data_IF_848856477663
#
_entry.id   IF_848856477663
#
_cell.length_a   1.000
_cell.length_b   1.000
_cell.length_c   1.000
_cell.angle_alpha   90.00
_cell.angle_beta   90.00
_cell.angle_gamma   90.00
#
_symmetry.space_group_name_H-M   'P 1'
#
loop_
_entity.id
_entity.type
_entity.pdbx_description
1 polymer ?
#
# COMPACT_ATOMS: atom_id res chain seq x y z
N UNK A 1 -39.75 66.92 19.32
CA UNK A 1 -39.02 65.67 18.31
C UNK A 1 -39.13 64.92 19.03
N UNK A 2 -39.87 63.31 19.07
CA UNK A 2 -39.70 62.41 19.40
C UNK A 2 -39.26 61.85 18.58
N UNK A 3 -38.37 60.67 18.37
CA UNK A 3 -38.57 59.67 17.68
C UNK A 3 -37.61 58.50 18.27
N UNK A 4 -37.38 57.93 19.42
CA UNK A 4 -36.84 56.48 19.54
C UNK A 4 -37.15 55.29 18.43
N UNK A 5 -36.44 55.42 17.62
CA UNK A 5 -36.46 53.88 16.51
C UNK A 5 -35.43 52.83 17.24
N UNK A 6 -36.73 52.06 17.81
CA UNK A 6 -36.98 50.81 17.74
C UNK A 6 -36.06 50.13 17.05
N UNK A 7 -35.15 48.59 17.02
CA UNK A 7 -34.65 47.86 16.47
C UNK A 7 -34.60 46.68 17.30
N UNK A 8 -35.47 45.61 16.81
CA UNK A 8 -35.44 44.12 17.71
C UNK A 8 -34.21 43.37 17.12
N UNK A 9 -33.21 42.33 18.09
CA UNK A 9 -32.56 41.61 17.89
C UNK A 9 -33.03 40.09 17.09
N UNK A 10 -33.35 40.08 15.42
CA UNK A 10 -33.56 38.79 14.41
C UNK A 10 -32.67 37.77 15.33
N UNK A 11 -33.54 36.57 15.88
CA UNK A 11 -32.90 35.33 16.45
C UNK A 11 -31.82 34.41 15.14
N UNK A 12 -31.47 34.03 15.68
CA UNK A 12 -30.05 33.11 14.76
C UNK A 12 -31.16 31.91 15.00
N UNK A 13 -30.77 30.83 14.07
CA UNK A 13 -31.81 29.49 13.86
C UNK A 13 -30.71 28.83 14.50
N UNK A 14 -31.25 28.38 15.16
CA UNK A 14 -30.87 26.75 16.13
C UNK A 14 -30.13 25.81 15.22
N UNK A 15 -28.98 25.52 15.24
CA UNK A 15 -28.25 23.92 14.24
C UNK A 15 -28.60 22.83 15.44
N UNK A 16 -29.89 22.14 15.04
CA UNK A 16 -29.93 20.86 15.95
C UNK A 16 -28.86 19.73 15.02
N UNK A 17 -27.88 19.54 16.58
CA UNK A 17 -27.83 18.11 16.48
C UNK A 17 -27.52 17.66 15.11
N UNK A 18 -26.50 17.15 14.39
CA UNK A 18 -25.34 16.16 13.59
C UNK A 18 -24.43 15.69 14.57
N UNK A 19 -24.86 14.86 15.44
CA UNK A 19 -23.91 14.25 15.73
C UNK A 19 -22.76 13.32 14.55
N UNK A 20 -21.52 13.57 14.90
CA UNK A 20 -20.68 13.64 14.02
C UNK A 20 -20.39 11.79 14.67
N UNK A 21 -21.00 11.19 13.58
CA UNK A 21 -20.47 9.62 13.30
C UNK A 21 -18.96 10.12 12.60
N UNK A 22 -17.70 9.95 13.87
CA UNK A 22 -16.64 9.84 12.83
C UNK A 22 -16.32 8.76 12.40
N UNK A 23 -16.58 8.92 10.90
CA UNK A 23 -16.35 8.27 9.78
C UNK A 23 -14.67 7.90 9.90
N UNK A 24 -14.32 6.60 10.11
CA UNK A 24 -13.03 6.47 9.77
C UNK A 24 -13.05 6.03 7.82
N UNK A 25 -12.38 7.07 7.65
CA UNK A 25 -12.24 7.11 5.99
C UNK A 25 -11.89 5.99 5.62
N UNK A 26 -12.80 5.37 5.19
CA UNK A 26 -12.85 3.87 4.55
C UNK A 26 -11.86 3.47 3.55
N UNK A 27 -10.48 4.19 3.71
CA UNK A 27 -8.84 3.99 2.22
C UNK A 27 -8.36 2.40 2.48
N UNK A 28 -7.88 2.62 1.89
CA UNK A 28 -6.56 1.18 1.98
C UNK A 28 -5.62 1.91 1.50
N UNK A 29 -5.08 3.09 1.15
CA UNK A 29 -3.90 3.72 0.66
C UNK A 29 -4.30 4.65 1.57
N UNK A 30 -3.11 5.26 2.17
CA UNK A 30 -2.91 6.50 2.78
C UNK A 30 -1.92 7.15 2.06
N UNK A 31 -2.03 8.34 1.39
CA UNK A 31 -0.80 9.25 1.09
C UNK A 31 0.21 10.42 2.07
N UNK A 32 0.92 10.91 2.35
CA UNK A 32 0.93 12.56 2.71
C UNK A 32 1.53 13.35 1.54
N UNK A 33 0.63 14.27 1.18
CA UNK A 33 1.53 15.12 0.33
C UNK A 33 1.87 16.43 0.50
N UNK A 34 3.38 16.71 0.52
CA UNK A 34 4.06 18.25 0.92
C UNK A 34 4.68 18.64 -0.34
N UNK A 35 4.56 19.96 -0.44
CA UNK A 35 4.87 20.90 -1.23
C UNK A 35 6.49 21.14 -1.13
N UNK A 36 6.97 20.74 -2.33
CA UNK A 36 8.52 21.40 -1.70
C UNK A 36 9.05 22.28 -3.08
N UNK A 37 10.08 23.09 -2.51
CA UNK A 37 11.18 23.69 -3.98
C UNK A 37 12.49 23.12 -4.20
N UNK A 38 12.49 21.85 -3.18
CA UNK A 38 13.44 20.60 -3.06
C UNK A 38 13.56 19.95 -2.71
N UNK A 39 13.81 18.55 -2.54
CA UNK A 39 14.11 17.22 -1.85
C UNK A 39 14.86 16.49 -1.79
N UNK A 40 15.90 16.08 -1.22
CA UNK A 40 16.80 15.06 -1.56
C UNK A 40 16.92 13.96 -0.38
N UNK A 41 16.75 12.67 -0.94
CA UNK A 41 17.03 11.22 0.08
C UNK A 41 18.00 10.66 -0.65
N UNK A 42 18.66 10.31 0.35
CA UNK A 42 19.93 9.39 0.41
C UNK A 42 19.19 7.69 0.06
N UNK A 43 20.40 7.35 -0.99
CA UNK A 43 19.73 6.35 -1.48
C UNK A 43 20.67 5.03 -1.20
N UNK A 44 21.96 5.44 -1.15
CA UNK A 44 23.06 4.76 -1.03
C UNK A 44 23.91 4.96 -0.04
N UNK A 45 23.43 5.36 1.43
CA UNK A 45 24.29 5.53 2.81
C UNK A 45 25.95 5.38 2.94
N UNK A 46 26.06 4.10 1.70
CA UNK A 46 27.77 3.75 2.13
C UNK A 46 28.58 4.47 1.48
N UNK A 47 27.71 4.92 -0.47
CA UNK A 47 28.27 5.54 -1.23
C UNK A 47 28.02 7.06 -0.78
N UNK A 48 27.45 7.98 -0.32
CA UNK A 48 26.88 9.03 0.10
C UNK A 48 25.89 9.63 -1.25
N UNK A 49 25.45 9.10 -1.49
CA UNK A 49 24.84 8.73 -2.93
C UNK A 49 23.63 9.69 -2.60
N UNK A 50 22.59 10.79 -2.90
CA UNK A 50 21.48 11.00 -2.95
C UNK A 50 20.82 11.34 -4.81
N UNK A 51 19.41 10.84 -4.61
CA UNK A 51 18.37 11.59 -5.61
C UNK A 51 17.94 13.06 -4.94
N UNK A 52 18.15 14.07 -5.80
CA UNK A 52 17.64 14.90 -5.85
C UNK A 52 15.65 15.15 -6.93
N UNK A 53 15.21 16.12 -6.30
CA UNK A 53 13.83 16.58 -7.17
C UNK A 53 13.91 18.18 -6.61
N UNK A 54 13.35 18.96 -7.79
CA UNK A 54 13.47 20.27 -7.20
C UNK A 54 12.35 20.48 -7.47
N UNK A 55 11.39 21.53 -7.87
CA UNK A 55 9.75 22.02 -7.38
C UNK A 55 8.73 20.96 -7.93
N UNK A 56 8.16 21.26 -6.35
CA UNK A 56 6.91 20.17 -6.62
C UNK A 56 6.26 19.03 -5.19
N UNK A 57 6.33 17.93 -5.98
CA UNK A 57 5.40 17.01 -4.91
C UNK A 57 6.30 16.68 -3.83
N UNK A 58 6.53 15.87 -2.50
CA UNK A 58 6.96 15.23 -1.77
C UNK A 58 5.67 13.94 -1.64
N UNK A 59 5.71 12.72 -1.84
CA UNK A 59 4.17 11.79 -1.61
C UNK A 59 4.84 10.72 -0.58
N UNK A 60 4.65 10.72 0.57
CA UNK A 60 4.73 9.91 1.30
C UNK A 60 3.26 8.58 1.22
N UNK A 61 3.77 7.49 1.14
CA UNK A 61 2.67 6.89 0.54
C UNK A 61 2.42 4.89 1.62
N UNK A 62 1.57 5.12 2.21
CA UNK A 62 1.71 3.76 3.15
C UNK A 62 0.13 2.68 2.59
N UNK A 63 0.43 1.57 3.00
CA UNK A 63 -1.37 0.54 2.28
C UNK A 63 -1.78 -0.03 3.52
N UNK A 64 -2.57 0.27 3.77
CA UNK A 64 -3.38 -0.35 5.04
C UNK A 64 -4.01 -2.50 4.51
N UNK A 65 -4.26 -2.82 5.49
CA UNK A 65 -4.97 -3.78 5.55
C UNK A 65 -6.11 -3.71 4.69
N UNK A 66 -6.30 -4.83 3.94
CA UNK A 66 -7.63 -5.05 2.69
C UNK A 66 -6.42 -4.18 1.23
N UNK A 67 -5.61 -3.51 1.30
CA UNK A 67 -5.19 -3.02 0.35
C UNK A 67 -5.12 -4.27 -0.90
N UNK A 68 -5.11 -3.93 -2.38
CA UNK A 68 -5.27 -5.11 -3.13
C UNK A 68 -3.95 -5.48 -3.37
N UNK A 69 -3.88 -6.89 -3.39
CA UNK A 69 -2.56 -7.26 -3.64
C UNK A 69 -1.79 -6.78 -5.14
N UNK A 70 -0.61 -6.78 -5.70
CA UNK A 70 -0.51 -6.40 -7.08
C UNK A 70 -0.94 -7.25 -7.89
N UNK A 71 -1.65 -6.34 -9.05
CA UNK A 71 -2.77 -7.51 -9.84
C UNK A 71 -3.36 -6.02 -10.36
N UNK A 72 -4.62 -6.14 -11.06
CA UNK A 72 -5.83 -5.26 -11.88
C UNK A 72 -6.16 -4.45 -10.94
N UNK A 73 -6.40 -4.57 -9.92
CA UNK A 73 -7.34 -3.96 -8.88
C UNK A 73 -6.16 -2.68 -8.58
N UNK A 74 -5.15 -3.22 -7.89
CA UNK A 74 -4.05 -2.71 -7.60
C UNK A 74 -3.87 -1.15 -8.25
N UNK A 75 -3.90 -1.47 -9.62
CA UNK A 75 -3.65 -0.71 -10.81
C UNK A 75 -4.25 0.01 -11.31
N UNK A 76 -5.61 -0.27 -10.80
CA UNK A 76 -6.85 0.76 -10.99
C UNK A 76 -6.57 1.89 -9.59
N UNK A 77 -6.65 1.45 -8.35
CA UNK A 77 -6.44 2.04 -7.67
C UNK A 77 -5.22 2.95 -7.44
N UNK A 78 -3.94 2.60 -7.81
CA UNK A 78 -3.02 3.40 -8.32
C UNK A 78 -3.14 4.86 -9.31
N UNK A 79 -3.83 4.59 -10.20
CA UNK A 79 -4.28 5.17 -11.65
C UNK A 79 -5.19 5.78 -11.04
N UNK A 80 -6.31 5.97 -10.33
CA UNK A 80 -6.87 6.58 -9.61
C UNK A 80 -6.78 7.61 -8.74
N UNK A 81 -5.86 7.31 -7.73
CA UNK A 81 -4.77 7.90 -6.65
C UNK A 81 -3.85 8.76 -7.87
N UNK A 82 -3.01 8.66 -8.31
CA UNK A 82 -2.24 9.27 -9.24
C UNK A 82 -2.61 10.46 -9.98
N UNK A 83 -4.30 9.84 -10.80
CA UNK A 83 -4.67 11.14 -11.44
C UNK A 83 -5.21 12.25 -10.35
N UNK A 84 -5.78 11.67 -9.22
CA UNK A 84 -6.46 12.31 -8.12
C UNK A 84 -4.99 13.66 -7.60
N UNK A 85 -3.85 12.80 -7.18
CA UNK A 85 -2.68 13.65 -6.86
C UNK A 85 -2.52 14.73 -7.50
N UNK A 86 -1.97 14.31 -9.12
CA UNK A 86 -1.95 15.17 -10.45
C UNK A 86 -2.68 16.11 -10.47
N UNK A 87 -3.90 15.94 -10.62
CA UNK A 87 -4.83 16.83 -10.93
C UNK A 87 -5.32 17.56 -9.59
N UNK A 88 -5.10 17.58 -8.46
CA UNK A 88 -5.39 18.76 -7.22
C UNK A 88 -4.20 19.54 -7.39
N UNK A 89 -4.57 20.99 -6.69
CA UNK A 89 -4.18 22.39 -6.67
C UNK A 89 -3.18 21.78 -5.37
N UNK A 90 -2.82 21.06 -5.76
CA UNK A 90 -1.59 20.93 -4.48
C UNK A 90 -0.32 21.47 -5.04
N UNK A 91 0.54 22.11 -5.98
CA UNK A 91 1.75 22.40 -6.22
C UNK A 91 1.27 23.65 -6.48
N UNK A 92 2.58 25.23 -7.08
CA UNK A 92 2.30 25.61 -7.34
C UNK A 92 3.63 26.39 -8.38
N UNK A 93 3.57 27.61 -9.10
CA UNK A 93 4.53 27.97 -10.31
C UNK A 93 5.39 28.47 -9.56
N UNK A 94 6.81 28.96 -10.04
CA UNK A 94 7.59 29.52 -9.20
C UNK A 94 7.10 30.86 -8.99
N UNK A 95 6.56 31.80 -9.38
CA UNK A 95 5.88 33.34 -9.49
C UNK A 95 4.68 32.81 -8.80
N UNK A 96 4.86 33.67 -7.17
CA UNK A 96 4.76 33.26 -5.97
C UNK A 96 3.41 34.39 -5.76
N UNK A 97 2.03 33.98 -5.24
CA UNK A 97 1.20 35.20 -5.15
C UNK A 97 0.94 35.24 -3.42
N UNK A 98 0.63 36.77 -2.91
CA UNK A 98 0.59 36.86 -1.72
C UNK A 98 -0.90 36.34 -0.95
N UNK A 99 -2.25 36.13 -1.62
CA UNK A 99 -2.82 36.12 -1.52
C UNK A 99 -3.71 34.29 -0.87
N UNK A 100 -2.65 33.69 -1.42
CA UNK A 100 -3.17 32.07 -1.13
C UNK A 100 -3.27 31.41 -2.15
N UNK A 101 -3.79 32.27 -3.55
CA UNK A 101 -4.14 31.59 -4.59
C UNK A 101 -3.42 30.87 -5.13
N UNK A 102 -2.36 30.82 -4.96
CA UNK A 102 -1.13 29.87 -5.78
C UNK A 102 -1.06 28.56 -5.83
N UNK A 103 -1.82 27.75 -5.42
CA UNK A 103 -2.58 26.23 -5.57
C UNK A 103 -2.76 26.24 -6.78
N UNK A 104 -1.92 25.48 -7.62
CA UNK A 104 -1.87 24.85 -8.85
C UNK A 104 -1.62 23.12 -8.95
N UNK A 105 -2.25 22.35 -9.95
CA UNK A 105 -1.84 20.90 -10.06
C UNK A 105 -0.91 20.99 -11.09
N UNK A 106 -0.16 19.84 -10.41
CA UNK A 106 0.89 19.84 -11.46
C UNK A 106 0.71 19.40 -12.93
N UNK A 107 -0.35 19.09 -13.15
CA UNK A 107 -0.75 19.04 -14.57
C UNK A 107 -0.97 20.01 -15.31
N UNK A 108 -1.52 21.08 -14.77
CA UNK A 108 -1.69 22.00 -15.35
C UNK A 108 -0.24 23.37 -15.11
N UNK A 109 0.51 23.46 -14.69
CA UNK A 109 1.87 23.48 -14.40
C UNK A 109 2.77 23.28 -15.49
N UNK A 110 2.84 21.46 -15.86
CA UNK A 110 3.65 21.01 -16.97
C UNK A 110 2.97 21.02 -18.11
N UNK A 111 1.57 21.11 -18.19
CA UNK A 111 1.23 21.81 -19.63
C UNK A 111 1.49 23.21 -20.06
N UNK A 112 1.83 23.96 -19.36
CA UNK A 112 2.38 25.20 -19.77
C UNK A 112 3.77 25.51 -19.90
N UNK A 113 4.48 24.27 -19.47
CA UNK A 113 5.78 24.03 -19.76
C UNK A 113 6.50 24.41 -18.32
N UNK A 114 6.33 24.63 -17.29
CA UNK A 114 6.45 24.95 -16.65
C UNK A 114 6.88 23.27 -15.16
N UNK A 115 8.10 23.15 -15.21
CA UNK A 115 8.88 22.07 -14.51
C UNK A 115 8.51 21.82 -13.37
N UNK A 116 7.85 20.41 -13.16
CA UNK A 116 7.34 19.95 -11.57
C UNK A 116 8.19 18.85 -11.57
N UNK A 117 8.25 18.39 -9.97
CA UNK A 117 9.06 16.73 -10.13
C UNK A 117 8.20 16.45 -8.96
N UNK A 118 7.86 14.81 -8.42
CA UNK A 118 7.52 14.24 -7.46
C UNK A 118 8.46 13.03 -7.19
N UNK A 119 8.44 13.44 -5.65
CA UNK A 119 9.58 12.24 -5.11
C UNK A 119 8.18 11.48 -3.96
N UNK A 120 8.32 10.27 -4.63
CA UNK A 120 7.49 9.20 -4.12
C UNK A 120 8.29 8.29 -3.10
N UNK A 121 8.03 8.24 -1.61
CA UNK A 121 8.56 7.91 -0.16
C UNK A 121 7.56 6.95 0.07
N UNK A 122 8.17 5.64 0.28
CA UNK A 122 7.38 4.55 1.03
C UNK A 122 7.47 4.64 2.43
N UNK A 123 6.29 4.67 3.33
CA UNK A 123 6.18 5.46 4.50
C UNK A 123 4.84 4.54 5.12
N UNK A 124 5.17 3.49 5.92
CA UNK A 124 4.62 2.18 6.31
C UNK A 124 3.85 2.69 7.42
N UNK A 125 4.28 3.94 8.36
CA UNK A 125 4.02 4.29 9.35
C UNK A 125 2.74 5.05 9.34
N UNK A 126 2.42 5.41 8.33
CA UNK A 126 0.91 6.57 7.78
C UNK A 126 -0.12 5.88 8.65
N UNK A 127 -0.35 4.77 8.27
CA UNK A 127 -1.19 4.10 9.23
C UNK A 127 -1.28 3.06 10.07
N UNK A 128 -0.64 4.02 11.26
CA UNK A 128 -0.43 3.99 12.86
C UNK A 128 -1.36 4.45 14.06
N UNK A 129 -2.18 3.89 14.45
CA UNK A 129 -3.07 4.58 15.71
C UNK A 129 -2.42 4.77 16.97
N UNK A 130 -2.24 6.14 17.30
CA UNK A 130 -2.25 6.75 18.87
C UNK A 130 -3.76 6.17 19.59
N UNK A 131 -4.32 5.80 20.03
CA UNK A 131 -5.05 6.10 21.23
C UNK A 131 -4.91 7.27 22.17
N UNK A 132 -6.46 7.41 22.34
CA UNK A 132 -6.09 8.65 23.33
C UNK A 132 -5.83 8.27 25.02
N UNK A 133 -4.91 8.71 25.49
CA UNK A 133 -4.06 8.59 26.79
C UNK A 133 -3.23 7.37 26.81
N UNK A 134 -2.67 6.82 25.78
CA UNK A 134 -1.98 5.41 25.57
C UNK A 134 -0.67 6.41 25.33
N UNK A 135 0.45 5.52 25.38
CA UNK A 135 1.93 6.28 24.60
C UNK A 135 2.65 5.20 23.40
N UNK A 136 1.91 3.94 23.17
CA UNK A 136 2.29 3.45 22.24
C UNK A 136 1.50 3.32 20.90
N UNK A 137 2.61 3.40 19.79
CA UNK A 137 1.91 3.60 18.37
C UNK A 137 1.52 1.81 18.09
N UNK A 138 0.13 1.69 17.50
CA UNK A 138 -0.42 0.76 17.42
C UNK A 138 0.07 0.33 15.18
N UNK A 139 0.49 -0.56 15.55
CA UNK A 139 0.89 -0.94 13.61
C UNK A 139 -0.28 -1.46 12.87
N UNK A 140 -1.33 -2.48 14.02
CA UNK A 140 -1.87 -3.48 13.21
C UNK A 140 -2.76 -3.55 12.17
N UNK A 141 -2.58 -2.37 11.82
CA UNK A 141 -3.57 -1.97 10.00
C UNK A 141 -2.67 -1.57 9.26
N UNK A 142 -1.32 -2.00 9.55
CA UNK A 142 -0.07 -2.31 8.18
C UNK A 142 -0.58 -3.35 7.04
N UNK A 143 -0.62 -2.96 5.83
CA UNK A 143 -0.45 -4.51 5.47
C UNK A 143 0.89 -5.30 5.38
N UNK A 144 0.29 -6.34 4.95
CA UNK A 144 1.85 -7.55 5.39
C UNK A 144 2.69 -7.16 4.00
N UNK A 145 4.26 -7.00 4.66
CA UNK A 145 5.05 -7.24 3.63
C UNK A 145 4.82 -8.62 2.76
N UNK A 146 5.56 -8.59 1.28
CA UNK A 146 4.81 -9.62 0.19
C UNK A 146 5.49 -11.45 1.03
N UNK A 147 6.58 -10.91 1.57
CA UNK A 147 6.84 -12.48 2.30
C UNK A 147 6.14 -13.00 3.36
N UNK A 148 5.62 -11.66 4.23
CA UNK A 148 4.78 -12.31 5.42
C UNK A 148 2.81 -12.80 4.59
N UNK A 149 2.63 -11.89 4.07
CA UNK A 149 1.81 -12.26 3.04
C UNK A 149 1.54 -13.94 2.52
N UNK A 150 2.16 -14.11 1.50
CA UNK A 150 2.84 -15.56 1.20
C UNK A 150 2.76 -16.22 2.24
N UNK A 151 3.53 -16.27 3.79
CA UNK A 151 3.21 -16.77 4.63
C UNK A 151 1.72 -16.96 4.96
N UNK A 152 0.87 -15.82 5.65
CA UNK A 152 -0.20 -15.65 5.45
C UNK A 152 -1.57 -16.23 4.98
N UNK A 153 -1.02 -16.75 3.94
CA UNK A 153 -2.01 -16.83 2.72
C UNK A 153 -1.65 -18.82 2.75
N UNK A 154 -0.32 -19.08 3.02
CA UNK A 154 -0.05 -20.31 3.05
C UNK A 154 -0.66 -20.96 4.65
N UNK A 155 -0.71 -20.19 5.56
CA UNK A 155 -1.31 -20.17 6.83
C UNK A 155 -3.08 -20.66 6.65
N UNK A 156 -3.55 -20.33 5.73
CA UNK A 156 -4.67 -20.36 5.48
C UNK A 156 -5.11 -21.44 4.53
N UNK A 157 -4.17 -22.71 3.84
CA UNK A 157 -4.58 -23.78 3.40
C UNK A 157 -4.92 -24.79 4.52
N UNK A 158 -5.85 -25.71 4.09
CA UNK A 158 -6.30 -26.56 5.26
C UNK A 158 -5.15 -27.64 5.78
N UNK A 159 -5.22 -28.10 6.95
CA UNK A 159 -3.85 -28.86 7.08
C UNK A 159 -4.27 -29.98 6.33
N UNK A 160 -4.61 -30.71 5.52
CA UNK A 160 -4.91 -31.45 5.05
C UNK A 160 -4.48 -31.78 3.18
N UNK A 161 -4.41 -30.14 2.56
CA UNK A 161 -4.00 -29.86 1.41
C UNK A 161 -2.44 -29.30 1.99
N UNK A 162 -2.11 -29.55 2.94
CA UNK A 162 -0.76 -28.09 3.52
C UNK A 162 0.54 -28.89 2.22
N UNK A 163 0.48 -30.28 2.40
CA UNK A 163 1.65 -31.03 1.91
C UNK A 163 1.22 -31.65 0.21
N UNK A 164 0.16 -31.36 -0.33
CA UNK A 164 0.31 -31.38 -1.80
C UNK A 164 -0.33 -30.18 -2.57
N UNK A 165 0.07 -29.12 -1.60
CA UNK A 165 -0.21 -27.84 -2.58
C UNK A 165 0.87 -26.97 -2.44
N UNK A 166 1.39 -25.67 -3.18
CA UNK A 166 3.11 -24.62 -3.23
C UNK A 166 3.78 -25.34 -2.89
N UNK A 167 4.68 -25.29 -2.44
CA UNK A 167 6.46 -25.51 -1.94
C UNK A 167 6.49 -27.24 -1.67
N UNK A 168 5.32 -28.14 -1.51
CA UNK A 168 5.31 -29.25 -1.56
C UNK A 168 4.73 -29.94 -2.34
N UNK A 169 4.23 -29.30 -3.96
CA UNK A 169 3.59 -29.97 -4.64
C UNK A 169 4.36 -30.56 -5.37
N UNK A 170 4.50 -31.88 -5.85
CA UNK A 170 4.50 -33.26 -6.87
C UNK A 170 6.36 -33.60 -5.69
N UNK A 171 6.11 -32.96 -4.60
CA UNK A 171 7.22 -33.72 -3.89
C UNK A 171 7.35 -35.28 -2.83
N UNK A 172 5.86 -35.83 -3.18
CA UNK A 172 5.09 -36.62 -2.32
C UNK A 172 4.27 -37.38 -3.39
N UNK A 173 4.10 -38.87 -3.24
CA UNK A 173 3.42 -40.32 -4.20
C UNK A 173 2.13 -40.05 -3.06
N UNK A 174 2.14 -40.35 -1.73
CA UNK A 174 1.21 -40.96 -0.84
C UNK A 174 1.29 -40.00 0.27
N UNK A 175 0.25 -40.38 1.17
CA UNK A 175 -0.26 -39.48 2.36
C UNK A 175 -0.70 -40.22 3.11
N UNK A 176 -0.88 -39.92 5.02
CA UNK A 176 -1.86 -40.23 5.51
C UNK A 176 -3.53 -39.89 5.49
N UNK A 177 -3.73 -40.63 6.84
CA UNK A 177 -5.32 -40.18 6.77
C UNK A 177 -5.44 -38.37 7.20
N UNK A 178 -4.42 -37.83 7.67
CA UNK A 178 -4.05 -36.35 8.15
C UNK A 178 -3.62 -35.65 6.86
N UNK A 179 -3.25 -36.11 5.99
CA UNK A 179 -2.18 -35.61 4.39
C UNK A 179 -1.11 -35.35 4.82
N UNK A 180 -0.29 -35.76 5.92
CA UNK A 180 0.99 -36.26 6.07
C UNK A 180 1.57 -36.97 4.64
N UNK A 181 2.82 -36.56 4.16
CA UNK A 181 3.11 -37.32 3.51
C UNK A 181 3.90 -39.00 4.07
N UNK A 182 3.81 -39.95 3.57
CA UNK A 182 4.67 -41.55 3.93
C UNK A 182 5.15 -41.56 3.12
N UNK A 183 5.18 -41.22 1.31
CA UNK A 183 6.26 -41.60 0.78
C UNK A 183 6.78 -40.70 0.10
N UNK A 184 7.84 -40.37 -0.63
CA UNK A 184 8.63 -39.77 -1.70
C UNK A 184 7.97 -39.29 -3.03
N UNK A 185 8.54 -38.60 -3.61
CA UNK A 185 7.90 -38.25 -5.21
C UNK A 185 8.10 -39.53 -6.24
N UNK A 186 9.12 -40.22 -6.20
CA UNK A 186 9.55 -41.86 -6.33
C UNK A 186 8.43 -42.92 -5.91
N UNK A 187 7.87 -42.78 -5.07
CA UNK A 187 6.87 -43.90 -4.08
C UNK A 187 7.54 -44.98 -3.25
N UNK A 188 9.13 -44.32 -2.41
CA UNK A 188 9.99 -44.70 -1.70
C UNK A 188 9.43 -44.26 -0.27
N UNK A 189 9.22 -45.15 0.68
CA UNK A 189 8.96 -45.07 1.95
C UNK A 189 10.33 -43.81 2.11
N UNK A 190 9.39 -42.61 3.25
CA UNK A 190 10.11 -41.51 3.52
C UNK A 190 11.03 -42.22 4.75
N UNK A 191 11.89 -41.58 5.71
CA UNK A 191 13.28 -41.79 6.83
C UNK A 191 12.42 -41.91 8.04
N UNK A 192 12.18 -42.24 8.75
CA UNK A 192 11.72 -41.75 10.33
C UNK A 192 12.32 -40.60 10.94
N UNK A 193 13.30 -39.87 9.82
CA UNK A 193 13.35 -38.43 10.66
C UNK A 193 12.93 -37.54 9.72
N UNK A 194 13.06 -37.85 8.09
CA UNK A 194 12.02 -37.38 7.51
C UNK A 194 10.61 -37.15 7.80
N UNK A 195 9.89 -38.27 8.37
CA UNK A 195 8.35 -38.20 8.69
C UNK A 195 8.57 -37.52 10.38
N UNK A 196 9.06 -37.27 10.83
CA UNK A 196 9.23 -36.56 12.03
C UNK A 196 9.28 -35.26 11.89
N UNK A 197 9.98 -34.67 10.82
CA UNK A 197 10.07 -33.36 10.33
C UNK A 197 8.91 -33.03 9.78
N UNK A 198 8.14 -33.19 9.09
CA UNK A 198 7.03 -33.34 8.56
C UNK A 198 5.78 -33.17 9.33
N UNK A 199 5.70 -34.39 10.45
CA UNK A 199 5.08 -34.14 11.09
C UNK A 199 5.14 -32.71 12.34
N UNK A 200 6.18 -32.27 12.51
CA UNK A 200 6.16 -31.21 13.28
C UNK A 200 5.90 -30.23 12.57
N UNK A 201 5.76 -30.10 11.13
CA UNK A 201 5.47 -29.06 9.98
C UNK A 201 3.70 -28.82 10.56
N UNK A 202 3.19 -29.81 9.92
CA UNK A 202 1.65 -30.40 9.95
C UNK A 202 1.16 -29.86 11.36
N UNK A 203 1.89 -29.85 12.50
CA UNK A 203 1.63 -30.05 13.49
C UNK A 203 1.60 -28.36 14.36
N UNK A 204 2.68 -27.89 13.70
CA UNK A 204 2.79 -26.18 13.60
C UNK A 204 1.40 -25.24 13.06
N UNK A 205 1.32 -26.17 11.67
CA UNK A 205 0.27 -25.48 10.81
C UNK A 205 -1.12 -25.58 11.06
N UNK A 206 -1.54 -26.66 11.43
CA UNK A 206 -2.95 -27.41 12.10
C UNK A 206 -3.15 -26.46 13.49
N UNK A 207 -2.43 -25.97 14.19
CA UNK A 207 -2.56 -25.17 15.31
C UNK A 207 -2.53 -23.91 15.02
N UNK A 208 -2.30 -23.21 13.66
CA UNK A 208 -2.10 -21.92 13.54
C UNK A 208 -3.78 -22.02 12.65
N UNK A 209 -3.67 -22.78 11.61
CA UNK A 209 -5.12 -22.89 11.06
C UNK A 209 -6.73 -22.92 12.11
N UNK A 210 -6.75 -23.89 12.86
CA UNK A 210 -7.17 -24.28 13.90
C UNK A 210 -7.65 -22.57 14.60
N UNK A 211 -6.81 -21.96 15.01
CA UNK A 211 -6.53 -20.62 15.89
C UNK A 211 -7.30 -19.29 15.06
N UNK A 212 -6.90 -19.64 13.59
CA UNK A 212 -7.77 -18.54 12.83
C UNK A 212 -8.66 -19.25 12.04
N UNK A 213 -9.15 -20.82 12.10
CA UNK A 213 -10.67 -20.94 12.11
C UNK A 213 -11.28 -21.44 12.76
N UNK A 214 -11.25 -20.95 14.43
CA UNK A 214 -12.28 -21.89 15.50
C UNK A 214 -13.25 -21.66 14.71
N UNK A 215 -13.96 -22.87 14.18
CA UNK A 215 -15.12 -23.59 13.83
C UNK A 215 -15.68 -24.45 15.01
N UNK A 216 -17.14 -24.53 15.60
CA UNK A 216 -17.40 -24.89 16.53
C UNK A 216 -17.60 -26.39 15.84
N UNK A 217 -17.48 -27.54 16.64
CA UNK A 217 -16.92 -28.86 15.85
C UNK A 217 -18.76 -29.26 15.40
N UNK A 218 -18.57 -29.85 14.19
CA UNK A 218 -19.02 -31.04 13.48
C UNK A 218 -19.38 -31.41 12.38
N UNK A 219 -18.53 -32.51 11.59
CA UNK A 219 -18.78 -33.68 10.99
C UNK A 219 -18.62 -32.94 8.72
N UNK A 220 -17.67 -33.64 8.42
CA UNK A 220 -17.43 -33.64 6.88
C UNK A 220 -19.02 -34.86 6.81
N UNK A 221 -19.32 -34.76 5.34
CA UNK A 221 -18.62 -35.55 4.16
C UNK A 221 -18.68 -34.50 2.83
N UNK A 222 -17.49 -35.12 1.79
CA UNK A 222 -17.61 -36.02 0.41
C UNK A 222 -18.11 -34.75 -0.60
N UNK A 223 -16.99 -34.75 -1.33
CA UNK A 223 -16.98 -35.03 -2.82
C UNK A 223 -17.45 -34.34 -3.98
N UNK A 224 -16.78 -33.88 -4.76
CA UNK A 224 -16.99 -33.83 -5.89
C UNK A 224 -16.24 -32.32 -7.20
N UNK A 225 -15.43 -33.36 -8.30
CA UNK A 225 -15.37 -32.48 -9.80
C UNK A 225 -14.66 -31.61 -9.57
N UNK A 226 -13.30 -31.32 -9.94
CA UNK A 226 -12.52 -31.16 -11.32
C UNK A 226 -12.03 -30.07 -11.95
N UNK A 227 -10.88 -29.97 -12.23
CA UNK A 227 -10.09 -29.28 -13.14
C UNK A 227 -10.00 -27.42 -13.38
N UNK A 228 -9.42 -26.57 -13.41
CA UNK A 228 -7.68 -27.11 -14.37
C UNK A 228 -6.70 -26.64 -14.14
N UNK A 229 -5.68 -26.98 -14.40
CA UNK A 229 -4.58 -26.73 -14.73
C UNK A 229 -3.60 -25.43 -14.61
N UNK A 230 -2.76 -25.78 -13.45
CA UNK A 230 -1.50 -25.24 -13.91
C UNK A 230 -0.93 -24.13 -15.00
N UNK A 231 -0.21 -23.36 -15.39
CA UNK A 231 1.01 -22.97 -14.77
C UNK A 231 1.65 -21.75 -14.87
N UNK A 232 2.96 -21.56 -14.83
CA UNK A 232 3.74 -21.41 -13.75
C UNK A 232 4.47 -20.40 -12.68
N UNK A 233 4.33 -20.11 -11.86
CA UNK A 233 5.26 -19.26 -10.96
C UNK A 233 6.75 -19.22 -11.42
N UNK A 234 7.46 -17.90 -11.40
CA UNK A 234 8.72 -17.78 -11.49
C UNK A 234 9.38 -16.81 -10.62
N UNK A 235 10.13 -17.05 -9.67
CA UNK A 235 11.03 -16.22 -9.33
C UNK A 235 10.93 -14.79 -8.88
N UNK A 236 11.68 -14.26 -8.38
CA UNK A 236 12.30 -12.89 -7.60
C UNK A 236 13.08 -12.83 -9.02
N UNK A 237 13.26 -11.77 -9.94
CA UNK A 237 13.91 -11.01 -10.93
C UNK A 237 13.81 -9.77 -9.95
N UNK A 238 15.74 -9.25 -9.68
CA UNK A 238 15.53 -7.77 -10.18
C UNK A 238 14.97 -7.43 -10.91
N UNK A 239 14.36 -5.81 -11.08
CA UNK A 239 13.82 -5.69 -12.10
C UNK A 239 14.47 -5.20 -13.37
N UNK A 240 14.45 -5.97 -14.32
CA UNK A 240 14.88 -5.92 -15.78
C UNK A 240 14.84 -4.45 -16.19
N UNK A 241 15.92 -3.93 -15.96
CA UNK A 241 16.43 -2.84 -17.21
C UNK A 241 16.30 -3.08 -18.42
N UNK A 242 15.27 -3.54 -19.06
CA UNK A 242 14.64 -3.58 -20.45
C UNK A 242 13.71 -2.78 -20.98
N UNK A 243 14.40 -1.69 -21.63
CA UNK A 243 13.08 -1.08 -22.30
C UNK A 243 12.32 -1.71 -23.14
N UNK A 244 11.38 -1.74 -22.62
CA UNK A 244 9.97 -2.29 -22.71
C UNK A 244 9.61 -1.45 -23.66
N UNK A 245 9.36 -0.88 -25.23
CA UNK A 245 8.39 0.06 -25.21
C UNK A 245 7.21 0.13 -24.92
N UNK A 246 7.02 1.00 -23.93
CA UNK A 246 6.03 1.24 -23.23
C UNK A 246 4.62 2.07 -24.36
N UNK A 247 3.61 1.60 -24.08
CA UNK A 247 2.87 2.30 -25.20
C UNK A 247 3.15 4.14 -25.25
N UNK A 248 3.15 3.48 -26.68
CA UNK A 248 3.84 5.29 -27.48
C UNK A 248 2.78 6.19 -27.12
N UNK A 249 3.66 7.22 -25.64
CA UNK A 249 2.22 8.17 -24.80
C UNK A 249 2.55 9.43 -26.47
N UNK A 250 1.12 9.82 -26.30
CA UNK A 250 0.79 11.09 -27.14
C UNK A 250 1.54 12.12 -27.12
N UNK A 251 1.87 12.55 -28.64
CA UNK A 251 2.79 13.82 -28.55
C UNK A 251 2.23 14.99 -27.49
N UNK A 252 3.40 15.37 -26.92
CA UNK A 252 2.95 16.15 -25.93
C UNK A 252 2.46 17.56 -26.85
N UNK A 253 1.21 18.61 -25.87
CA UNK A 253 0.87 19.63 -26.55
C UNK A 253 2.46 20.28 -26.69
N UNK A 254 2.58 21.51 -27.44
CA UNK A 254 3.63 22.20 -27.55
C UNK A 254 4.19 23.26 -26.58
N UNK A 255 5.34 23.08 -26.53
CA UNK A 255 5.75 23.94 -24.88
C UNK A 255 5.38 22.85 -23.68
N UNK A 256 4.62 22.19 -23.56
CA UNK A 256 3.94 21.13 -22.52
C UNK A 256 5.50 20.29 -22.21
N UNK A 257 5.45 20.07 -20.77
CA UNK A 257 6.34 18.99 -20.01
C UNK A 257 6.22 18.04 -19.81
N UNK A 258 6.76 16.96 -19.21
CA UNK A 258 5.80 16.26 -18.06
C UNK A 258 7.00 15.67 -17.01
N UNK A 259 6.29 15.91 -15.82
CA UNK A 259 6.78 15.74 -14.11
C UNK A 259 7.86 14.98 -14.05
N UNK A 260 8.91 15.17 -13.90
CA UNK A 260 10.01 14.36 -13.25
C UNK A 260 9.78 13.59 -11.99
N UNK A 261 9.53 11.99 -12.24
CA UNK A 261 9.40 11.31 -11.06
C UNK A 261 10.28 10.84 -10.65
N UNK A 262 10.73 10.69 -9.62
CA UNK A 262 11.57 9.86 -8.70
C UNK A 262 10.76 9.24 -7.30
N UNK A 263 11.82 7.98 -7.06
CA UNK A 263 11.38 7.30 -5.75
C UNK A 263 12.35 6.79 -5.06
N UNK A 264 11.82 6.23 -4.07
CA UNK A 264 13.00 5.82 -2.77
C UNK A 264 13.13 5.86 -1.36
N UNK A 265 12.92 4.67 -0.92
CA UNK A 265 12.89 4.08 0.37
C UNK A 265 13.26 5.21 1.47
N UNK A 266 12.50 5.56 2.67
CA UNK A 266 13.20 6.34 3.60
C UNK A 266 12.97 5.89 5.29
N UNK A 267 14.03 4.60 5.57
CA UNK A 267 14.16 4.36 6.53
C UNK A 267 15.97 3.31 7.21
N UNK A 268 16.21 3.19 8.32
CA UNK A 268 17.28 3.13 8.32
C UNK A 268 17.92 4.25 8.68
N UNK A 269 19.45 4.19 8.06
CA UNK A 269 20.43 5.31 7.94
C UNK A 269 20.40 6.42 6.85
N UNK A 270 18.77 6.31 6.58
CA UNK A 270 18.94 7.06 5.09
C UNK A 270 18.46 8.71 5.39
N UNK A 271 19.10 9.53 4.89
CA UNK A 271 19.00 10.68 4.99
C UNK A 271 17.89 11.47 4.07
N UNK A 272 17.37 12.47 4.71
CA UNK A 272 15.92 13.14 3.75
C UNK A 272 16.68 14.93 4.42
N UNK A 273 16.31 15.51 3.17
CA UNK A 273 16.18 17.25 3.16
C UNK A 273 14.96 17.50 2.50
N UNK A 274 14.82 18.21 3.15
CA UNK A 274 13.41 19.55 2.44
C UNK A 274 13.36 20.99 2.34
N UNK A 275 13.71 21.62 1.09
CA UNK A 275 13.63 22.68 0.97
C UNK A 275 11.91 23.00 1.00
N UNK A 276 11.21 23.83 1.70
CA UNK A 276 9.55 23.98 1.47
C UNK A 276 9.40 25.82 2.20
N UNK A 277 8.61 26.32 0.98
CA UNK A 277 7.77 27.71 1.48
C UNK A 277 7.06 27.50 2.12
N UNK A 278 6.49 26.74 2.70
CA UNK A 278 5.51 26.95 3.98
C UNK A 278 5.10 25.22 4.05
N UNK A 279 3.68 25.26 5.34
CA UNK A 279 4.13 24.30 5.62
C UNK A 279 2.59 23.19 4.81
N UNK A 280 2.73 23.70 3.53
CA UNK A 280 1.40 22.81 2.35
C UNK A 280 1.24 21.64 1.92
N UNK A 281 1.01 20.99 3.66
CA UNK A 281 1.07 19.13 3.68
C UNK A 281 -0.74 18.62 3.61
N UNK A 282 -0.55 17.72 3.04
CA UNK A 282 -2.37 17.42 3.23
C UNK A 282 -2.29 16.13 3.50
N UNK A 283 -3.04 15.42 4.03
CA UNK A 283 -3.17 13.62 4.35
C UNK A 283 -4.30 13.28 3.30
N UNK A 284 -4.43 12.46 2.51
CA UNK A 284 -5.23 12.04 1.64
C UNK A 284 -5.26 10.23 1.92
N UNK A 285 -6.94 9.96 1.52
CA UNK A 285 -7.05 8.65 2.44
C UNK A 285 -7.83 7.94 0.47
N UNK A 286 -7.31 6.92 0.04
CA UNK A 286 -8.21 6.21 -1.08
C UNK A 286 -8.53 4.84 -0.88
#
# INVERSE_FOLDING_TARGET
MEGDADTTPSAAPSDAGRSGRGGTLGGTMHAVVQRCARARLLVDSAADTWTEVGRGLVVYISFAKGAPAAGEESGRLLRQAAKSILGAPLSSSEHWKADHTDAESVVALCRRGEPQSILVVPQASLVAKLELGEKSLKYHHQCAKALQAKRAAASQIAPDQLFKTGEYEGKYSQYDGRGVPTHDAEGGELSKSALKKLEKIYAGHAKKYAKIFAVPAEDTPLAGSEVPAEAPAEAHTEAPTEASEGPQLPPLPEGACLPEVRHGTFGGRQGFELTSGGPFTHMLVF
#
